data_IF_707188689958
#
_entry.id   IF_707188689958
#
_cell.length_a   1.000
_cell.length_b   1.000
_cell.length_c   1.000
_cell.angle_alpha   90.00
_cell.angle_beta   90.00
_cell.angle_gamma   90.00
#
_symmetry.space_group_name_H-M   'P 1'
#
loop_
_entity.id
_entity.type
_entity.pdbx_description
1 polymer ?
#
# COMPACT_ATOMS: atom_id res chain seq x y z
N UNK A 1 13.89 -14.62 -4.55
CA UNK A 1 14.00 -12.80 -5.28
C UNK A 1 13.62 -12.07 -4.13
N UNK A 2 14.53 -10.76 -3.44
CA UNK A 2 13.74 -10.09 -2.61
C UNK A 2 13.42 -8.93 -3.64
N UNK A 3 12.00 -8.50 -3.76
CA UNK A 3 11.35 -7.29 -3.99
C UNK A 3 11.41 -5.91 -3.64
N UNK A 4 12.31 -4.94 -3.94
CA UNK A 4 12.77 -3.72 -3.90
C UNK A 4 11.42 -3.14 -3.20
N UNK A 5 11.92 -2.09 -2.49
CA UNK A 5 10.80 -1.27 -1.78
C UNK A 5 10.20 -0.48 -3.25
N UNK A 6 10.77 0.47 -4.03
CA UNK A 6 10.39 0.63 -5.05
C UNK A 6 9.43 0.37 -5.89
N UNK A 7 9.78 -1.23 -6.37
CA UNK A 7 9.33 -2.00 -6.86
C UNK A 7 7.41 -2.14 -6.04
N UNK A 8 7.71 -2.55 -4.68
CA UNK A 8 6.40 -2.80 -3.55
C UNK A 8 5.53 -1.45 -3.93
N UNK A 9 6.40 -0.33 -4.06
CA UNK A 9 5.60 1.61 -3.68
C UNK A 9 4.61 1.63 -5.03
N UNK A 10 5.62 1.13 -6.09
CA UNK A 10 5.33 1.00 -7.51
C UNK A 10 3.79 0.68 -7.96
N UNK A 11 3.61 -0.19 -7.26
CA UNK A 11 2.67 -1.80 -7.32
C UNK A 11 1.59 -1.18 -7.10
N UNK A 12 1.81 -0.64 -5.48
CA UNK A 12 0.70 0.09 -4.50
C UNK A 12 0.40 1.69 -5.00
N UNK A 13 0.67 2.29 -5.51
CA UNK A 13 0.24 3.58 -6.21
C UNK A 13 -0.40 2.99 -7.62
N UNK A 14 -0.14 1.71 -8.46
CA UNK A 14 -1.01 1.35 -9.49
C UNK A 14 -1.89 0.84 -8.83
N UNK A 15 -2.07 0.35 -8.02
CA UNK A 15 -3.88 -0.01 -7.25
C UNK A 15 -4.44 1.03 -6.36
N UNK A 16 -3.59 1.77 -5.85
CA UNK A 16 -3.73 2.78 -5.09
C UNK A 16 -5.50 3.23 -5.12
N UNK A 17 -5.71 3.62 -6.71
CA UNK A 17 -7.15 4.30 -7.17
C UNK A 17 -8.49 3.38 -6.53
N UNK A 18 -8.31 1.83 -6.71
CA UNK A 18 -9.08 1.50 -6.48
C UNK A 18 -9.76 1.06 -4.81
N UNK A 19 -9.04 1.46 -4.35
CA UNK A 19 -9.10 1.96 -2.67
C UNK A 19 -9.22 2.68 -2.07
N UNK A 20 -8.80 4.14 -2.84
CA UNK A 20 -9.41 5.42 -1.95
C UNK A 20 -10.71 4.97 -1.12
N UNK A 21 -10.72 5.45 0.15
CA UNK A 21 -12.15 5.80 1.03
C UNK A 21 -13.10 6.70 0.22
N UNK A 22 -14.21 6.52 -0.02
CA UNK A 22 -15.44 7.40 -0.31
C UNK A 22 -15.54 8.47 0.89
N UNK A 23 -15.46 8.12 2.20
CA UNK A 23 -15.70 9.05 3.10
C UNK A 23 -13.97 10.25 3.00
N UNK A 24 -14.74 11.72 2.47
CA UNK A 24 -13.64 12.35 2.56
C UNK A 24 -12.86 12.98 3.81
N UNK A 25 -13.65 12.16 5.03
CA UNK A 25 -13.08 12.20 6.53
C UNK A 25 -11.44 11.96 6.52
N UNK A 26 -11.77 10.56 6.02
CA UNK A 26 -10.37 9.81 5.62
C UNK A 26 -8.92 10.35 5.89
N UNK A 27 -8.03 10.54 6.63
CA UNK A 27 -6.85 10.58 6.22
C UNK A 27 -5.52 9.49 6.00
N UNK A 28 -6.39 8.47 6.46
CA UNK A 28 -5.70 7.05 6.49
C UNK A 28 -6.05 6.15 5.64
N UNK A 29 -5.14 5.37 4.75
CA UNK A 29 -5.49 4.14 4.02
C UNK A 29 -4.72 2.95 4.62
N UNK A 30 -5.31 1.82 4.45
CA UNK A 30 -4.19 0.53 4.20
C UNK A 30 -4.81 -0.46 3.15
N UNK A 31 -4.22 -1.23 2.64
CA UNK A 31 -4.37 -2.45 1.67
C UNK A 31 -3.71 -3.60 1.66
N UNK A 32 -3.66 -4.45 1.44
CA UNK A 32 -2.99 -5.72 0.85
C UNK A 32 -2.63 -6.12 -0.38
N UNK A 33 -1.55 -6.65 -0.66
CA UNK A 33 -1.51 -7.28 -2.13
C UNK A 33 -0.26 -8.80 -1.76
N UNK A 34 -1.00 -9.32 -2.51
CA UNK A 34 0.27 -10.30 -2.81
C UNK A 34 0.81 -10.07 -4.20
N UNK A 35 2.82 -10.63 -4.19
CA UNK A 35 3.36 -11.00 -5.51
C UNK A 35 3.62 -12.55 -5.38
N UNK A 36 3.69 -12.91 -6.75
CA UNK A 36 4.01 -14.20 -6.84
C UNK A 36 5.65 -14.44 -6.35
N UNK A 37 6.41 -14.88 -5.99
CA UNK A 37 5.67 -16.44 -5.60
C UNK A 37 4.55 -16.63 -4.48
N UNK A 38 4.91 -16.26 -3.35
CA UNK A 38 3.72 -16.23 -1.93
C UNK A 38 4.63 -14.99 -1.23
N UNK A 39 5.13 -13.94 -2.06
CA UNK A 39 5.21 -12.43 -1.12
C UNK A 39 3.93 -11.22 -0.67
N UNK A 40 3.47 -12.02 0.28
CA UNK A 40 2.49 -10.29 1.09
C UNK A 40 2.59 -9.32 1.40
N UNK A 41 2.22 -8.31 1.21
CA UNK A 41 2.61 -7.27 1.66
C UNK A 41 1.39 -6.09 2.21
N UNK A 42 1.38 -5.38 3.17
CA UNK A 42 0.27 -4.64 3.99
C UNK A 42 1.23 -3.25 3.59
N UNK A 43 0.23 -2.01 2.77
CA UNK A 43 0.81 -0.92 2.57
C UNK A 43 -0.14 0.10 3.15
N UNK A 44 0.59 1.47 3.62
CA UNK A 44 0.03 2.54 4.50
C UNK A 44 0.36 3.61 3.51
N UNK A 45 -0.50 4.11 3.30
CA UNK A 45 -0.91 5.93 2.88
C UNK A 45 -1.94 6.90 3.75
N UNK A 46 -1.05 7.60 3.48
CA UNK A 46 -1.61 9.54 4.38
C UNK A 46 -2.19 10.28 2.84
N UNK A 47 -3.33 11.06 3.64
CA UNK A 47 -3.67 11.90 3.03
C UNK A 47 -2.56 13.35 3.28
N UNK A 48 -2.27 13.75 2.50
CA UNK A 48 -1.77 15.35 2.73
C UNK A 48 -2.78 16.61 2.57
N UNK A 49 -1.72 17.66 3.09
CA UNK A 49 -2.47 19.22 2.80
C UNK A 49 -3.64 18.97 1.62
N UNK A 50 -3.02 18.76 0.58
CA UNK A 50 -3.60 18.96 -0.93
C UNK A 50 -4.14 17.99 -0.93
N UNK A 51 -4.99 17.21 -0.67
CA UNK A 51 -5.77 16.07 -0.48
C UNK A 51 -5.10 14.88 -1.64
N UNK A 52 -4.08 15.34 -1.21
CA UNK A 52 -3.28 13.70 -2.54
C UNK A 52 -3.06 12.45 -1.48
N UNK A 53 -3.09 11.46 -1.59
CA UNK A 53 -2.47 10.10 -1.02
C UNK A 53 -0.94 10.45 -1.07
N UNK A 54 -0.29 10.01 0.12
CA UNK A 54 1.19 10.10 0.15
C UNK A 54 1.71 8.29 0.42
N UNK A 55 2.37 7.43 -0.26
CA UNK A 55 3.11 6.53 0.17
C UNK A 55 3.72 6.47 1.57
N UNK A 56 3.72 5.90 2.59
CA UNK A 56 3.83 5.92 3.78
C UNK A 56 5.12 4.63 3.84
N UNK A 57 4.72 3.91 3.82
CA UNK A 57 5.50 2.60 4.36
C UNK A 57 5.29 1.23 3.59
N UNK A 58 5.51 0.18 3.61
CA UNK A 58 4.68 -1.33 3.74
C UNK A 58 5.14 -1.94 5.31
N UNK A 59 4.85 -2.97 5.08
CA UNK A 59 5.48 -4.21 5.83
C UNK A 59 4.49 -5.71 4.72
N UNK A 60 6.01 -6.03 5.00
CA UNK A 60 6.00 -7.57 4.37
C UNK A 60 5.53 -8.85 5.63
N UNK A 61 4.27 -8.93 4.99
CA UNK A 61 3.58 -10.02 5.67
C UNK A 61 4.25 -11.55 5.66
N UNK A 62 4.57 -11.73 6.19
CA UNK A 62 4.94 -13.21 6.47
C UNK A 62 4.35 -14.02 7.17
N UNK A 63 3.63 -15.01 6.97
CA UNK A 63 2.58 -16.08 7.94
C UNK A 63 3.38 -16.38 8.35
N UNK A 64 4.13 -15.92 9.88
CA UNK A 64 4.76 -17.31 10.50
C UNK A 64 3.96 -18.10 11.22
N UNK A 65 3.28 -19.62 10.73
CA UNK A 65 2.86 -20.39 10.79
C UNK A 65 3.95 -21.10 11.56
#
# INVERSE_FOLDING_TARGET
MKHTADQIESIALTLLPGFIPKDQKETTLSFHFTLPPNSSFKVFFERDVKLNWQFIRYQEVSDKM
#
